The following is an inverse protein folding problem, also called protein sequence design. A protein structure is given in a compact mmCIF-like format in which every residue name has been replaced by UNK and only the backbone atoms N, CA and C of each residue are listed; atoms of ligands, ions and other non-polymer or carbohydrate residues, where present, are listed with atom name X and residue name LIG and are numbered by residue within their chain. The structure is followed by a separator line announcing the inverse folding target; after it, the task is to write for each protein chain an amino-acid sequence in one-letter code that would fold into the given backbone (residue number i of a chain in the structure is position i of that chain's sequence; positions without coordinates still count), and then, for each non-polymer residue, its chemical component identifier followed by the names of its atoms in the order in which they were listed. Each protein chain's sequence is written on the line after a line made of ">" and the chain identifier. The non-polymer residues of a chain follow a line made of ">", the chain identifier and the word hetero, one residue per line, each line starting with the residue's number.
data_IF_938937839233
#
_entry.id   IF_938937839233
#
_cell.length_a   1.000
_cell.length_b   1.000
_cell.length_c   1.000
_cell.angle_alpha   90.00
_cell.angle_beta   90.00
_cell.angle_gamma   90.00
#
_symmetry.space_group_name_H-M   'P 1'
#
loop_
_entity.id
_entity.type
_entity.pdbx_description
1 polymer ?
#
# COMPACT_ATOMS: atom_id res chain seq x y z
N UNK A 1 21.80 7.11 7.84
CA UNK A 1 20.65 7.14 7.04
C UNK A 1 20.51 5.63 7.47
N UNK A 2 19.55 5.39 8.14
CA UNK A 2 18.61 3.83 8.26
C UNK A 2 17.95 3.22 6.68
N UNK A 3 19.04 2.78 6.20
CA UNK A 3 18.79 2.29 4.98
C UNK A 3 17.47 1.44 4.74
N UNK A 4 16.48 2.74 4.12
CA UNK A 4 14.87 2.59 4.13
C UNK A 4 14.77 0.72 3.44
N UNK A 5 13.88 -0.02 3.46
CA UNK A 5 13.99 -0.84 2.49
C UNK A 5 13.09 -0.85 1.06
N UNK A 6 13.50 -0.77 -0.05
CA UNK A 6 13.54 -1.35 -1.21
C UNK A 6 12.58 -1.94 -1.89
N UNK A 7 11.41 -1.42 -2.18
CA UNK A 7 10.09 -2.61 -2.33
C UNK A 7 10.42 -3.19 -4.28
N UNK A 8 10.71 -4.17 -4.03
CA UNK A 8 11.62 -4.38 -5.89
C UNK A 8 10.65 -5.68 -6.13
N UNK A 9 10.46 -6.06 -6.79
CA UNK A 9 10.45 -7.02 -8.06
C UNK A 9 8.71 -7.67 -7.75
N UNK A 10 8.62 -8.45 -7.94
CA UNK A 10 7.07 -8.89 -7.98
C UNK A 10 6.81 -9.05 -6.09
N UNK A 11 5.37 -8.66 -6.01
CA UNK A 11 5.40 -8.14 -4.97
C UNK A 11 3.31 -8.38 -5.00
N UNK A 12 2.84 -9.81 -4.40
CA UNK A 12 1.27 -10.07 -4.83
C UNK A 12 0.22 -9.59 -3.94
N UNK A 13 -0.68 -8.68 -4.34
CA UNK A 13 -1.87 -8.24 -3.74
C UNK A 13 -2.41 -9.76 -3.26
N UNK A 14 -2.93 -9.89 -2.24
CA UNK A 14 -3.50 -10.91 -1.38
C UNK A 14 -5.05 -10.77 -1.55
N UNK A 15 -5.48 -11.71 -2.12
CA UNK A 15 -7.04 -12.08 -1.80
C UNK A 15 -7.53 -12.17 -0.40
N UNK A 16 -8.76 -11.81 -0.07
CA UNK A 16 -9.21 -12.22 1.53
C UNK A 16 -10.28 -13.09 1.37
N UNK A 17 -9.71 -14.71 1.37
CA UNK A 17 -10.44 -15.42 1.62
C UNK A 17 -11.92 -15.35 2.85
N UNK A 18 -12.96 -16.06 2.63
CA UNK A 18 -14.23 -15.70 3.41
C UNK A 18 -14.77 -17.08 3.45
N UNK A 19 -15.42 -17.57 4.78
CA UNK A 19 -16.06 -18.84 4.77
C UNK A 19 -17.23 -18.53 5.72
N UNK A 20 -18.75 -18.77 5.29
CA UNK A 20 -19.46 -18.27 6.23
C UNK A 20 -19.67 -17.13 6.32
N UNK A 21 -19.59 -16.02 5.67
CA UNK A 21 -19.61 -14.36 5.66
C UNK A 21 -18.05 -13.90 6.79
N UNK A 22 -17.44 -14.88 7.38
CA UNK A 22 -16.21 -14.23 8.46
C UNK A 22 -15.03 -14.89 7.43
N UNK A 23 -14.01 -14.07 7.45
CA UNK A 23 -12.20 -14.14 7.34
C UNK A 23 -11.71 -15.59 7.58
N UNK A 24 -11.85 -16.76 6.40
CA UNK A 24 -11.77 -18.20 6.63
C UNK A 24 -9.64 -17.61 6.75
N UNK A 25 -9.11 -17.18 8.18
CA UNK A 25 -7.73 -17.38 8.03
C UNK A 25 -7.05 -19.12 7.92
N UNK A 26 -7.49 -20.09 7.53
CA UNK A 26 -6.71 -20.88 7.27
C UNK A 26 -6.49 -21.15 6.08
N UNK A 27 -7.53 -20.45 5.35
CA UNK A 27 -7.38 -20.42 3.69
C UNK A 27 -6.18 -19.28 3.37
N UNK A 28 -6.15 -18.37 4.29
CA UNK A 28 -5.21 -17.27 3.69
C UNK A 28 -4.08 -17.50 3.88
N UNK A 29 -4.11 -18.55 5.32
CA UNK A 29 -2.28 -18.79 5.76
C UNK A 29 -1.98 -19.63 4.42
N UNK A 30 -2.81 -20.77 4.08
CA UNK A 30 -2.38 -21.51 2.63
C UNK A 30 -2.05 -20.89 1.41
N UNK A 31 -2.94 -19.67 1.11
CA UNK A 31 -2.76 -18.54 0.00
C UNK A 31 -1.29 -17.97 0.35
N UNK A 32 -0.93 -17.69 1.90
CA UNK A 32 0.66 -16.83 1.98
C UNK A 32 1.79 -17.93 1.92
N UNK A 33 1.84 -19.20 1.87
CA UNK A 33 3.10 -20.26 2.45
C UNK A 33 2.85 -20.53 0.81
N UNK A 34 1.64 -20.76 -0.17
CA UNK A 34 1.96 -21.09 -1.74
C UNK A 34 2.50 -19.87 -2.60
N UNK A 35 2.14 -18.70 -2.21
CA UNK A 35 2.83 -17.06 -2.83
C UNK A 35 4.36 -16.93 -2.39
N UNK A 36 4.62 -17.58 -0.89
CA UNK A 36 5.88 -17.49 -0.86
C UNK A 36 7.04 -18.56 -1.63
N UNK A 37 5.91 -19.49 -1.22
CA UNK A 37 7.09 -21.01 -2.15
C UNK A 37 7.17 -21.00 -3.62
N UNK A 38 6.25 -20.03 -4.00
CA UNK A 38 6.08 -19.82 -5.68
C UNK A 38 7.31 -18.78 -6.26
N UNK A 39 7.41 -17.76 -5.11
CA UNK A 39 8.86 -16.83 -5.15
C UNK A 39 8.44 -15.56 -5.17
N UNK A 40 6.93 -15.22 -4.62
CA UNK A 40 7.09 -13.94 -4.71
C UNK A 40 7.62 -13.10 -3.54
N UNK A 41 8.07 -11.63 -3.99
CA UNK A 41 9.07 -11.11 -3.33
C UNK A 41 8.36 -10.24 -2.21
N UNK A 42 7.00 -10.02 -1.90
CA UNK A 42 6.34 -9.66 -1.17
C UNK A 42 4.94 -9.43 -1.01
N UNK A 43 4.11 -8.97 0.04
CA UNK A 43 2.88 -9.42 0.29
C UNK A 43 2.24 -8.45 0.84
N UNK A 44 0.89 -7.89 -0.25
CA UNK A 44 0.20 -7.01 -0.12
C UNK A 44 -1.24 -7.26 0.43
N UNK A 45 -1.70 -7.56 1.79
CA UNK A 45 -2.97 -7.80 2.11
C UNK A 45 -3.73 -6.05 2.59
N UNK A 46 -5.44 -6.98 2.40
CA UNK A 46 -5.96 -5.32 2.37
C UNK A 46 -5.45 -4.22 1.68
N UNK A 47 -5.17 -4.82 0.26
CA UNK A 47 -5.38 -3.93 -0.95
C UNK A 47 -6.66 -3.77 -1.48
N UNK A 48 -6.82 -3.46 -2.95
CA UNK A 48 -7.94 -3.34 -3.19
C UNK A 48 -8.49 -5.08 -3.63
N UNK A 49 -7.59 -5.82 -4.09
CA UNK A 49 -7.70 -7.05 -4.74
C UNK A 49 -8.04 -7.78 -2.95
N UNK A 50 -7.64 -7.54 -1.63
CA UNK A 50 -7.77 -7.79 -0.19
C UNK A 50 -9.68 -7.54 0.23
N UNK A 51 -10.19 -6.91 -0.75
CA UNK A 51 -11.20 -6.26 -0.59
C UNK A 51 -11.71 -5.42 0.70
N UNK A 52 -10.46 -4.65 0.86
CA UNK A 52 -9.92 -3.46 2.14
C UNK A 52 -11.64 -2.65 2.19
N UNK A 53 -12.20 -2.20 1.57
CA UNK A 53 -13.60 -1.32 1.89
C UNK A 53 -14.26 -2.13 2.56
N UNK A 54 -14.31 -3.74 2.15
CA UNK A 54 -15.50 -4.50 2.93
C UNK A 54 -15.34 -5.09 4.01
N UNK A 55 -14.07 -4.90 4.43
CA UNK A 55 -13.61 -5.28 5.87
C UNK A 55 -13.91 -4.73 7.14
N UNK A 56 -14.72 -4.81 8.27
CA UNK A 56 -14.82 -4.53 9.26
C UNK A 56 -13.07 -3.81 9.99
N UNK A 57 -13.03 -2.57 10.47
CA UNK A 57 -11.50 -2.31 10.79
C UNK A 57 -11.04 -3.37 11.81
N UNK A 58 -11.99 -4.16 12.84
CA UNK A 58 -11.35 -5.34 13.70
C UNK A 58 -10.92 -6.46 12.92
N UNK A 59 -11.65 -7.03 11.30
CA UNK A 59 -11.02 -7.81 10.49
C UNK A 59 -9.95 -7.38 9.64
N UNK A 60 -10.01 -6.27 9.54
CA UNK A 60 -8.63 -5.72 8.49
C UNK A 60 -7.43 -6.12 9.26
N UNK A 61 -7.53 -5.11 10.72
CA UNK A 61 -6.54 -5.47 11.71
C UNK A 61 -5.64 -6.61 11.96
N UNK A 62 -7.23 -7.79 11.78
CA UNK A 62 -6.44 -9.63 12.25
C UNK A 62 -6.28 -9.82 10.82
N UNK A 63 -6.33 -9.34 9.71
CA UNK A 63 -5.81 -9.87 8.21
C UNK A 63 -4.11 -9.56 8.35
N UNK A 64 -4.22 -7.94 8.55
CA UNK A 64 -2.45 -7.26 8.21
C UNK A 64 -1.40 -8.13 9.71
N UNK A 65 -2.12 -8.25 10.69
CA UNK A 65 -1.31 -9.03 11.47
C UNK A 65 -0.97 -10.30 11.19
N UNK A 66 -1.67 -11.22 11.18
CA UNK A 66 -1.98 -12.31 10.82
C UNK A 66 -0.96 -12.87 9.50
N UNK A 67 -1.04 -11.41 8.32
CA UNK A 67 0.01 -11.78 7.21
C UNK A 67 0.93 -11.72 7.67
N UNK A 68 1.65 -10.45 8.62
CA UNK A 68 3.18 -10.52 9.06
C UNK A 68 3.26 -11.87 10.10
N UNK A 69 2.56 -12.19 10.98
CA UNK A 69 2.98 -13.17 11.54
C UNK A 69 3.43 -14.13 10.82
N UNK A 70 2.59 -15.01 9.79
CA UNK A 70 2.06 -15.98 8.78
C UNK A 70 3.71 -15.59 8.11
N UNK A 71 4.30 -14.51 7.02
CA UNK A 71 5.05 -14.22 6.62
C UNK A 71 6.45 -14.06 7.14
N UNK A 72 6.65 -14.35 8.69
CA UNK A 72 7.10 -14.38 9.74
C UNK A 72 8.86 -13.98 9.16
N UNK A 73 8.99 -12.30 8.58
CA UNK A 73 10.00 -12.32 7.99
C UNK A 73 10.68 -12.78 6.71
N UNK A 74 10.09 -13.87 5.68
CA UNK A 74 10.99 -14.26 4.71
C UNK A 74 10.65 -13.38 3.56
N UNK A 75 9.64 -12.27 3.80
CA UNK A 75 9.35 -11.51 2.66
C UNK A 75 8.41 -10.25 3.48
N UNK A 76 9.02 -8.96 2.57
CA UNK A 76 8.34 -7.80 3.11
C UNK A 76 6.46 -7.95 2.88
N UNK A 77 6.05 -7.00 3.86
CA UNK A 77 4.66 -7.17 4.18
C UNK A 77 4.41 -5.41 3.94
N UNK A 78 3.54 -5.18 3.21
CA UNK A 78 3.42 -3.95 2.62
C UNK A 78 1.67 -4.10 2.76
N UNK A 79 0.96 -3.30 4.14
CA UNK A 79 -0.06 -2.99 4.27
C UNK A 79 -0.92 -2.44 3.66
N UNK A 80 -2.28 -2.55 3.47
CA UNK A 80 -3.12 -1.44 2.91
C UNK A 80 -3.62 -0.70 3.27
N UNK A 81 -3.04 0.55 3.84
CA UNK A 81 -3.69 1.58 4.49
C UNK A 81 -4.16 2.57 4.37
N UNK A 82 -4.59 2.72 3.18
CA UNK A 82 -5.37 4.16 2.16
C UNK A 82 -6.48 4.11 2.39
N UNK A 83 -7.09 5.42 2.49
CA UNK A 83 -8.60 5.69 3.24
C UNK A 83 -8.57 6.78 2.26
N UNK A 84 -9.98 7.05 2.35
CA UNK A 84 -10.31 8.58 1.81
C UNK A 84 -10.45 9.79 3.14
N UNK A 85 -10.48 9.19 4.25
CA UNK A 85 -10.11 9.93 5.23
C UNK A 85 -8.70 9.42 5.64
N UNK A 86 -7.99 10.76 6.35
CA UNK A 86 -6.66 10.60 6.84
C UNK A 86 -6.61 10.63 8.23
N UNK A 87 -7.57 10.69 8.93
CA UNK A 87 -7.69 10.37 10.09
C UNK A 87 -7.77 8.39 10.38
N UNK A 88 -8.80 7.70 9.41
CA UNK A 88 -8.60 6.24 9.40
C UNK A 88 -7.73 5.80 8.83
N UNK A 89 -6.56 6.56 7.79
CA UNK A 89 -5.93 5.82 7.11
C UNK A 89 -4.34 6.07 8.25
N UNK A 90 -4.30 7.21 9.13
CA UNK A 90 -3.58 7.48 10.22
C UNK A 90 -3.75 6.14 10.87
N UNK A 91 -4.85 5.93 11.73
CA UNK A 91 -5.23 4.55 12.55
C UNK A 91 -4.91 3.37 11.82
N UNK A 92 -4.97 3.01 10.42
CA UNK A 92 -4.84 1.81 10.18
C UNK A 92 -3.52 1.97 9.89
N UNK A 93 -2.13 2.93 9.44
CA UNK A 93 -0.38 2.87 9.30
C UNK A 93 -0.17 2.56 10.43
N UNK A 94 -0.82 3.06 11.68
CA UNK A 94 -0.27 3.08 12.83
C UNK A 94 -0.48 1.70 13.60
N UNK A 95 -1.49 0.68 13.64
CA UNK A 95 -2.26 -0.72 13.59
C UNK A 95 -0.90 -1.54 12.76
N UNK A 96 -0.72 -1.02 11.45
CA UNK A 96 0.44 -1.82 10.71
C UNK A 96 1.96 -1.77 11.39
N UNK A 97 1.80 -0.31 11.30
CA UNK A 97 3.69 -0.55 12.41
C UNK A 97 3.46 -1.45 13.65
N UNK A 98 2.72 -1.07 14.30
CA UNK A 98 2.54 -1.99 15.62
C UNK A 98 2.18 -3.47 15.19
N UNK A 99 2.04 -4.11 14.09
CA UNK A 99 1.93 -5.30 13.77
C UNK A 99 3.08 -6.02 13.13
N UNK A 100 3.86 -4.80 12.79
CA UNK A 100 5.36 -4.94 12.76
C UNK A 100 5.32 -5.41 10.52
N UNK A 101 4.26 -4.38 10.24
CA UNK A 101 4.73 -4.41 8.61
C UNK A 101 5.60 -3.52 8.22
N UNK A 102 6.27 -3.98 7.11
CA UNK A 102 7.47 -3.52 6.90
C UNK A 102 7.52 -1.90 5.49
N UNK A 103 6.35 -1.88 5.66
CA UNK A 103 5.56 -1.07 4.45
C UNK A 103 3.93 -0.60 4.67
N UNK A 104 3.51 0.63 3.94
CA UNK A 104 1.91 1.02 3.99
C UNK A 104 1.71 1.16 2.43
N UNK A 105 0.31 0.63 1.71
CA UNK A 105 0.43 0.96 0.20
C UNK A 105 -0.71 2.03 0.48
N UNK A 106 -0.67 2.89 0.48
CA UNK A 106 -1.66 4.15 0.15
C UNK A 106 -2.40 4.67 -0.83
N UNK A 107 -3.70 4.40 -0.90
CA UNK A 107 -4.18 4.95 -2.20
C UNK A 107 -4.65 6.19 -2.03
N UNK A 108 -4.67 6.75 -3.16
CA UNK A 108 -5.10 8.03 -3.26
C UNK A 108 -6.93 8.01 -2.45
N UNK A 109 -7.10 9.42 -1.73
CA UNK A 109 -8.58 9.64 -1.12
C UNK A 109 -9.20 9.54 -2.50
N UNK A 110 -10.17 8.59 -2.43
CA UNK A 110 -11.41 8.35 -3.19
C UNK A 110 -12.50 9.15 -3.00
N UNK A 111 -13.12 9.22 -4.25
CA UNK A 111 -15.04 9.98 -3.56
C UNK A 111 -15.12 11.19 -3.44
N UNK A 112 -13.88 11.27 -2.53
CA UNK A 112 -13.79 13.16 -1.82
C UNK A 112 -13.27 13.70 -3.12
N UNK A 113 -12.47 13.75 -3.74
CA UNK A 113 -11.59 14.42 -4.74
C UNK A 113 -10.92 15.15 -4.35
N UNK A 114 -9.98 15.39 -3.13
CA UNK A 114 -9.20 16.57 -2.92
C UNK A 114 -8.06 17.37 -4.00
N UNK A 115 -7.68 17.98 -4.02
CA UNK A 115 -6.56 19.05 -4.35
C UNK A 115 -5.80 18.42 -4.90
N UNK A 116 -4.03 18.40 -5.34
CA UNK A 116 -2.79 17.50 -5.62
C UNK A 116 -2.13 18.64 -3.81
N UNK A 117 -2.36 19.37 -3.48
CA UNK A 117 -1.97 20.23 -2.37
C UNK A 117 -3.05 19.03 -1.44
N UNK A 118 -4.09 18.71 -1.27
CA UNK A 118 -4.66 18.03 -0.24
C UNK A 118 -3.99 16.56 -0.02
N UNK A 119 -3.70 16.27 -1.79
CA UNK A 119 -3.29 14.46 -1.13
C UNK A 119 -1.64 14.92 -0.75
N UNK A 120 -0.72 15.90 -0.86
CA UNK A 120 0.34 16.01 -0.67
C UNK A 120 -0.32 16.00 1.41
N UNK A 121 -1.07 17.06 1.71
CA UNK A 121 -1.10 17.06 3.19
C UNK A 121 -1.26 15.86 3.41
N UNK A 122 -1.99 15.04 2.82
CA UNK A 122 -2.74 13.58 3.24
C UNK A 122 -1.31 12.81 3.35
N UNK A 123 -0.58 12.72 2.54
CA UNK A 123 0.60 12.05 2.93
C UNK A 123 1.55 12.58 3.47
N UNK A 124 1.82 13.53 3.77
CA UNK A 124 2.73 14.34 4.86
C UNK A 124 2.13 13.85 6.37
N UNK A 125 1.05 13.63 6.65
CA UNK A 125 0.41 13.11 7.95
C UNK A 125 0.78 12.06 8.28
N UNK A 126 0.23 11.15 6.90
CA UNK A 126 1.00 9.57 6.82
C UNK A 126 2.10 9.32 7.15
N UNK A 127 3.24 10.24 6.68
CA UNK A 127 4.66 9.97 6.79
C UNK A 127 5.23 10.39 8.32
N UNK A 128 4.69 11.42 9.61
CA UNK A 128 4.67 11.61 10.74
C UNK A 128 4.53 9.82 11.10
N UNK A 129 3.90 9.04 10.99
CA UNK A 129 3.77 7.53 11.32
C UNK A 129 5.14 7.24 11.47
N UNK A 130 5.90 6.81 9.97
CA UNK A 130 7.82 6.45 10.08
C UNK A 130 7.33 5.12 9.81
N UNK A 131 6.15 4.68 8.76
CA UNK A 131 6.43 3.18 8.53
C UNK A 131 6.60 3.96 6.38
N UNK A 132 7.32 3.33 5.90
CA UNK A 132 7.45 3.06 4.53
C UNK A 132 5.95 3.05 4.13
N UNK A 133 6.06 4.35 2.88
CA UNK A 133 4.72 4.66 2.38
C UNK A 133 5.05 3.90 0.83
N UNK A 134 4.46 3.32 -0.19
CA UNK A 134 4.02 2.80 -1.18
C UNK A 134 3.03 3.76 -1.54
N UNK A 135 3.21 4.88 -2.47
CA UNK A 135 2.19 5.61 -2.93
C UNK A 135 1.46 4.70 -3.79
N UNK A 136 -0.33 4.60 -3.89
CA UNK A 136 -1.48 4.02 -5.24
C UNK A 136 -1.58 5.33 -5.71
N UNK A 137 -1.76 5.27 -7.46
CA UNK A 137 -1.95 5.84 -7.91
C UNK A 137 -3.08 5.21 -9.15
N UNK A 138 -4.36 5.07 -9.05
CA UNK A 138 -4.80 4.36 -9.01
C UNK A 138 -6.71 5.00 -9.92
N UNK A 139 -6.33 6.56 -11.10
CA UNK A 139 -7.74 7.11 -11.31
C UNK A 139 -8.60 6.96 -11.65
N UNK A 140 -8.34 5.60 -12.23
CA UNK A 140 -9.76 4.84 -12.81
C UNK A 140 -10.38 4.18 -11.53
N UNK A 141 -10.37 3.93 -9.82
CA UNK A 141 -11.10 3.75 -9.43
C UNK A 141 -11.14 4.87 -8.36
N UNK A 142 -10.18 5.22 -8.19
CA UNK A 142 -10.59 6.89 -7.04
C UNK A 142 -11.16 8.25 -7.28
N UNK A 143 -11.08 8.00 -8.96
CA UNK A 143 -11.63 9.53 -9.49
C UNK A 143 -10.80 10.94 -9.39
N UNK A 144 -9.26 10.19 -9.24
CA UNK A 144 -8.19 11.35 -8.90
C UNK A 144 -7.05 10.60 -9.03
N UNK A 145 -6.09 11.69 -9.83
CA UNK A 145 -4.63 11.44 -9.86
C UNK A 145 -3.71 12.14 -9.42
N UNK A 146 -2.73 11.38 -8.75
CA UNK A 146 -1.14 12.08 -8.43
C UNK A 146 -0.91 12.49 -9.87
N UNK A 147 -0.39 13.52 -9.54
CA UNK A 147 0.32 14.15 -10.81
C UNK A 147 1.63 13.51 -10.29
N UNK A 148 2.74 13.64 -11.85
CA UNK A 148 4.00 13.09 -11.42
C UNK A 148 4.55 14.39 -10.71
N UNK A 149 4.46 16.02 -10.58
CA UNK A 149 5.12 16.91 -9.70
C UNK A 149 4.79 16.72 -7.93
N UNK A 150 3.35 16.22 -8.21
CA UNK A 150 2.93 16.01 -6.75
C UNK A 150 3.60 14.80 -6.29
N UNK A 151 3.85 13.56 -6.91
CA UNK A 151 4.74 12.54 -6.68
C UNK A 151 6.20 12.62 -6.29
N UNK A 152 6.81 13.36 -6.72
CA UNK A 152 8.01 14.11 -6.74
C UNK A 152 8.02 14.76 -5.50
N UNK A 153 7.14 15.74 -5.32
CA UNK A 153 6.94 16.73 -4.33
C UNK A 153 6.88 15.64 -2.58
N UNK A 154 6.10 14.67 -3.16
CA UNK A 154 5.61 13.64 -2.00
C UNK A 154 7.00 12.93 -1.19
N UNK A 155 8.17 12.65 -2.54
CA UNK A 155 8.95 11.63 -2.34
C UNK A 155 10.04 12.72 -1.48
N UNK A 156 10.73 13.86 -1.91
CA UNK A 156 11.76 14.86 -1.46
C UNK A 156 11.20 15.17 -0.41
N UNK A 157 10.02 16.13 0.15
CA UNK A 157 9.48 16.32 1.23
C UNK A 157 9.17 15.30 2.49
N UNK A 158 8.95 14.09 2.20
CA UNK A 158 7.82 13.12 2.99
C UNK A 158 9.65 11.83 2.73
N UNK A 159 9.92 11.86 4.31
CA UNK A 159 11.40 10.53 3.94
C UNK A 159 10.63 9.66 4.23
N UNK A 160 8.83 8.74 4.37
CA UNK A 160 8.73 8.01 5.09
C UNK A 160 8.35 7.41 3.52
N UNK A 161 8.07 8.35 2.55
CA UNK A 161 7.39 7.89 0.52
C UNK A 161 9.03 7.02 -0.03
N UNK A 162 8.96 5.85 0.11
CA UNK A 162 9.78 5.16 -0.89
C UNK A 162 9.62 4.58 -2.34
N UNK A 163 7.95 4.33 -2.15
CA UNK A 163 8.08 3.28 -3.82
C UNK A 163 6.54 4.94 -4.26
N UNK A 164 6.03 4.45 -5.40
CA UNK A 164 4.81 4.37 -5.95
C UNK A 164 4.30 3.13 -6.88
N UNK A 165 3.28 2.91 -6.31
CA UNK A 165 2.34 1.61 -7.06
C UNK A 165 1.64 2.60 -8.45
N UNK A 166 1.94 2.35 -9.68
CA UNK A 166 1.45 3.26 -10.92
C UNK A 166 0.54 2.52 -11.57
N UNK A 167 -0.39 2.84 -11.50
CA UNK A 167 -2.00 1.99 -12.00
C UNK A 167 -2.68 3.04 -13.47
N UNK A 168 -2.14 3.80 -13.60
CA UNK A 168 -2.99 4.69 -14.84
C UNK A 168 -2.68 3.99 -16.17
N UNK A 169 -1.94 3.27 -16.33
CA UNK A 169 -1.52 2.50 -17.55
C UNK A 169 -1.20 3.40 -18.68
N UNK A 170 -0.75 4.20 -18.19
CA UNK A 170 -0.09 5.65 -18.90
C UNK A 170 1.39 5.57 -18.55
N UNK A 171 2.19 4.82 -19.76
CA UNK A 171 3.88 4.77 -19.63
C UNK A 171 4.41 6.38 -19.54
N UNK A 172 3.80 6.98 -20.11
CA UNK A 172 4.26 8.81 -19.82
C UNK A 172 4.54 8.93 -19.08
N UNK A 173 3.14 8.89 -17.75
CA UNK A 173 3.33 9.37 -16.20
C UNK A 173 4.09 8.41 -15.75
N UNK A 174 4.51 7.19 -15.96
CA UNK A 174 6.00 6.37 -15.43
C UNK A 174 7.01 7.22 -15.82
N UNK A 175 6.83 7.49 -17.24
CA UNK A 175 8.60 7.85 -17.75
C UNK A 175 8.61 9.85 -16.96
N UNK A 176 7.86 10.10 -16.64
CA UNK A 176 7.71 11.93 -16.13
C UNK A 176 8.14 11.76 -14.69
N UNK A 177 7.78 10.60 -14.00
CA UNK A 177 8.29 10.32 -12.46
C UNK A 177 9.54 9.69 -12.42
N UNK A 178 10.09 8.66 -13.36
CA UNK A 178 11.50 8.17 -13.33
C UNK A 178 12.40 8.99 -13.78
N UNK A 179 12.02 10.58 -14.92
CA UNK A 179 13.05 11.38 -15.00
C UNK A 179 13.07 12.30 -13.97
N UNK A 180 12.64 12.60 -12.63
CA UNK A 180 12.24 13.81 -11.78
C UNK A 180 13.24 12.97 -10.48
N UNK A 181 12.99 11.90 -10.34
CA UNK A 181 13.38 11.70 -9.16
C UNK A 181 13.82 9.86 -8.79
N UNK A 182 14.36 9.68 -8.13
CA UNK A 182 14.86 7.45 -8.32
C UNK A 182 14.07 7.35 -7.23
N UNK A 183 12.45 7.23 -6.99
CA UNK A 183 11.10 6.77 -6.79
C UNK A 183 11.60 5.52 -6.92
N UNK A 184 10.92 4.18 -6.07
CA UNK A 184 11.05 3.31 -6.91
C UNK A 184 9.41 2.67 -7.51
N UNK A 185 9.54 2.29 -8.67
CA UNK A 185 7.93 2.30 -9.10
C UNK A 185 7.60 0.82 -9.73
N UNK A 186 6.54 0.60 -9.25
CA UNK A 186 5.78 -0.52 -9.08
C UNK A 186 4.98 -0.34 -10.16
N UNK A 187 4.93 -1.84 -11.14
CA UNK A 187 3.11 -1.56 -11.67
C UNK A 187 2.43 -2.02 -11.18
N UNK A 188 1.41 -1.71 -11.36
CA UNK A 188 -0.30 -1.73 -10.68
C UNK A 188 -1.16 -2.25 -11.86
N UNK A 189 -0.70 -2.30 -12.81
CA UNK A 189 -1.63 -2.98 -14.26
C UNK A 189 -0.38 -3.92 -14.95
N UNK A 190 -1.54 -4.99 -15.22
CA UNK A 190 -0.90 -6.23 -15.86
C UNK A 190 -0.74 -5.89 -17.11
#
# INVERSE_FOLDING_TARGET
>A
MTDMPRFVGSMVALVTPFRDGEVDFDALGRNIEEQIDQGTMGLVPCGTTGESPTLSHDEHDKVVAFTVEKAAGRVPVIAGTGSNSTEEALRLTRHAQQAGADGCLVVNPYYNKPTQQGLYEHVARLGEVGLPIVLYNIPGRTGIELTPDTVVRCYEDVPAVVAIKEATGKPDVTSAIASSCDITILSGDD
#
